data_IF_671270107807
#
_entry.id   IF_671270107807
#
_cell.length_a   1.000
_cell.length_b   1.000
_cell.length_c   1.000
_cell.angle_alpha   90.00
_cell.angle_beta   90.00
_cell.angle_gamma   90.00
#
_symmetry.space_group_name_H-M   'P 1'
#
loop_
_entity.id
_entity.type
_entity.pdbx_description
1 polymer ?
#
# COMPACT_ATOMS: atom_id res chain seq x y z
N UNK A 1 -16.37 9.67 -23.72
CA UNK A 1 -16.50 10.66 -24.88
C UNK A 1 -17.65 11.75 -24.62
N UNK A 2 -18.83 11.34 -24.18
CA UNK A 2 -20.19 12.45 -23.79
C UNK A 2 -19.46 13.97 -23.32
N UNK A 3 -18.40 13.56 -22.62
CA UNK A 3 -17.74 14.93 -21.59
C UNK A 3 -16.79 16.12 -22.45
N UNK A 4 -16.47 15.24 -23.33
CA UNK A 4 -15.59 16.26 -24.22
C UNK A 4 -15.77 18.04 -24.59
N UNK A 5 -17.00 18.16 -25.26
CA UNK A 5 -17.57 18.95 -25.24
C UNK A 5 -17.90 20.63 -24.07
N UNK A 6 -17.97 20.05 -23.26
CA UNK A 6 -18.41 19.99 -21.69
C UNK A 6 -16.77 20.76 -20.87
N UNK A 7 -15.60 19.66 -20.91
CA UNK A 7 -14.85 20.16 -20.47
C UNK A 7 -13.99 20.97 -21.90
N UNK A 8 -14.08 20.92 -22.72
CA UNK A 8 -13.77 22.36 -23.54
C UNK A 8 -14.28 23.39 -23.44
N UNK A 9 -15.36 23.54 -23.05
CA UNK A 9 -16.24 24.38 -22.85
C UNK A 9 -15.80 25.58 -21.77
N UNK A 10 -15.62 24.62 -20.20
CA UNK A 10 -15.00 24.74 -19.25
C UNK A 10 -13.89 24.85 -19.14
N UNK A 11 -12.96 24.31 -19.74
CA UNK A 11 -11.23 24.44 -20.00
C UNK A 11 -10.32 24.75 -20.52
N UNK A 12 -11.45 24.85 -21.89
CA UNK A 12 -10.50 25.34 -22.97
C UNK A 12 -10.10 24.04 -23.55
N UNK A 13 -9.93 22.96 -22.90
CA UNK A 13 -9.19 21.36 -23.90
C UNK A 13 -10.32 20.34 -23.64
N UNK A 14 -10.89 19.96 -25.18
CA UNK A 14 -11.46 18.72 -25.10
C UNK A 14 -10.66 17.07 -24.68
N UNK A 15 -9.76 17.22 -24.45
CA UNK A 15 -9.21 15.95 -23.63
C UNK A 15 -8.51 16.12 -22.33
N UNK A 16 -9.18 15.06 -21.53
CA UNK A 16 -8.69 15.49 -19.83
C UNK A 16 -7.49 15.39 -20.19
N UNK A 17 -7.05 14.35 -20.32
CA UNK A 17 -5.44 13.78 -20.36
C UNK A 17 -4.67 15.78 -20.42
N UNK A 18 -4.84 16.05 -21.86
CA UNK A 18 -4.01 17.36 -22.15
C UNK A 18 -4.55 18.49 -21.16
N UNK A 19 -5.93 18.55 -20.36
CA UNK A 19 -6.50 19.22 -19.12
C UNK A 19 -5.45 19.25 -17.72
N UNK A 20 -5.07 18.14 -17.82
CA UNK A 20 -4.40 17.71 -16.98
C UNK A 20 -3.17 18.02 -16.99
N UNK A 21 -2.30 17.90 -18.13
CA UNK A 21 -0.96 18.33 -17.76
C UNK A 21 -0.67 19.61 -18.03
N UNK A 22 -1.18 19.88 -19.31
CA UNK A 22 -0.95 21.29 -19.40
C UNK A 22 -1.62 22.40 -18.59
N UNK A 23 -2.39 22.16 -17.59
CA UNK A 23 -2.47 23.32 -16.72
C UNK A 23 -2.56 22.74 -15.49
N UNK A 24 -2.98 21.65 -15.08
CA UNK A 24 -2.40 21.29 -13.26
C UNK A 24 -1.26 20.77 -12.48
N UNK A 25 -0.75 19.92 -13.55
CA UNK A 25 0.57 19.22 -13.43
C UNK A 25 1.71 20.66 -14.06
N UNK A 26 1.41 21.04 -15.28
CA UNK A 26 2.34 21.94 -15.39
C UNK A 26 2.84 23.18 -14.51
N UNK A 27 1.37 23.81 -14.00
CA UNK A 27 1.27 25.03 -13.05
C UNK A 27 1.96 24.43 -11.56
N UNK A 28 1.99 23.31 -10.99
CA UNK A 28 1.95 22.60 -10.34
C UNK A 28 3.52 21.92 -10.04
N UNK A 29 4.20 21.69 -10.67
CA UNK A 29 5.62 21.35 -11.14
C UNK A 29 6.42 22.19 -12.25
N UNK A 30 5.88 22.71 -13.01
CA UNK A 30 6.50 23.02 -14.60
C UNK A 30 7.18 22.27 -15.25
N UNK A 31 6.49 20.77 -14.98
CA UNK A 31 6.53 19.77 -16.23
C UNK A 31 7.20 18.31 -14.94
N UNK A 32 7.43 17.37 -15.99
CA UNK A 32 8.01 16.59 -15.14
C UNK A 32 9.69 16.24 -14.82
N UNK A 33 10.17 16.05 -13.74
CA UNK A 33 11.75 15.76 -13.45
C UNK A 33 12.30 15.38 -14.65
N UNK A 34 13.19 15.92 -15.58
CA UNK A 34 13.97 15.30 -16.66
C UNK A 34 14.65 13.31 -16.48
N UNK A 35 15.64 13.72 -15.08
CA UNK A 35 16.18 12.89 -14.78
C UNK A 35 15.29 11.55 -14.11
N UNK A 36 14.27 11.78 -13.71
CA UNK A 36 12.90 10.46 -13.64
C UNK A 36 12.51 9.86 -15.23
N UNK A 37 12.04 10.83 -15.70
CA UNK A 37 11.84 9.95 -17.17
C UNK A 37 13.02 9.69 -17.73
N UNK A 38 13.91 9.95 -17.66
CA UNK A 38 15.21 9.19 -18.38
C UNK A 38 15.40 7.63 -17.75
N UNK A 39 15.46 7.68 -16.37
CA UNK A 39 15.58 6.58 -15.40
C UNK A 39 14.51 5.78 -15.76
N UNK A 40 13.13 5.96 -15.71
CA UNK A 40 12.08 5.27 -16.00
C UNK A 40 12.35 4.64 -17.20
N UNK A 41 12.40 5.26 -18.54
CA UNK A 41 12.85 4.88 -19.93
C UNK A 41 13.66 4.12 -20.11
N UNK A 42 14.63 4.07 -18.84
CA UNK A 42 16.01 3.04 -18.97
C UNK A 42 15.79 1.78 -18.16
N UNK A 43 15.33 2.14 -16.99
CA UNK A 43 14.14 0.96 -16.42
C UNK A 43 13.11 0.11 -18.01
N UNK A 44 12.23 0.53 -18.59
CA UNK A 44 11.54 -0.34 -19.63
C UNK A 44 12.41 -0.80 -20.15
N UNK A 45 13.14 -0.16 -20.65
CA UNK A 45 14.29 -0.50 -22.41
C UNK A 45 14.57 -2.02 -21.69
N UNK A 46 15.52 -1.96 -20.14
CA UNK A 46 16.19 -3.32 -19.88
C UNK A 46 15.01 -4.26 -19.10
N UNK A 47 13.34 -3.53 -19.08
CA UNK A 47 12.55 -5.04 -19.13
C UNK A 47 12.23 -5.34 -20.40
N UNK A 48 11.88 -4.95 -21.41
CA UNK A 48 11.91 -5.07 -22.87
C UNK A 48 13.02 -5.87 -23.64
N UNK A 49 14.61 -5.97 -22.70
CA UNK A 49 15.43 -6.59 -23.28
C UNK A 49 15.86 -7.80 -22.66
N UNK A 50 14.87 -7.88 -21.22
CA UNK A 50 14.71 -9.23 -20.27
C UNK A 50 15.99 -9.47 -19.51
N UNK A 51 16.77 -8.23 -19.23
CA UNK A 51 17.78 -7.40 -18.29
C UNK A 51 17.01 -6.98 -16.88
N UNK A 52 16.05 -6.88 -16.64
CA UNK A 52 15.17 -6.56 -15.69
C UNK A 52 13.88 -7.50 -15.70
N UNK A 53 13.75 -8.11 -14.45
CA UNK A 53 12.32 -8.48 -14.42
C UNK A 53 11.44 -8.23 -13.25
N UNK A 54 10.58 -7.42 -13.77
CA UNK A 54 9.96 -6.50 -12.39
C UNK A 54 8.87 -7.51 -11.76
N UNK A 55 8.61 -8.53 -12.08
CA UNK A 55 7.81 -9.44 -11.21
C UNK A 55 8.52 -10.25 -10.13
N UNK A 56 10.19 -10.88 -10.41
CA UNK A 56 11.21 -11.59 -10.17
C UNK A 56 11.43 -10.42 -8.76
N UNK A 57 11.79 -9.19 -9.22
CA UNK A 57 12.38 -8.37 -8.07
C UNK A 57 11.26 -8.02 -6.63
N UNK A 58 9.71 -7.98 -7.53
CA UNK A 58 8.62 -7.88 -6.11
C UNK A 58 8.31 -9.03 -5.88
N UNK A 59 8.52 -9.90 -6.21
CA UNK A 59 8.11 -11.31 -5.67
C UNK A 59 8.73 -11.19 -4.13
N UNK A 60 9.69 -11.30 -3.44
CA UNK A 60 9.64 -11.24 -2.04
C UNK A 60 8.92 -10.79 -1.19
N UNK A 61 8.41 -9.00 -1.99
CA UNK A 61 7.08 -8.20 -0.83
C UNK A 61 5.91 -9.80 -0.78
N UNK A 62 5.81 -10.44 -1.86
CA UNK A 62 4.54 -10.71 -1.60
C UNK A 62 4.51 -12.44 -0.80
N UNK A 63 5.97 -12.68 -0.85
CA UNK A 63 6.44 -13.82 0.39
C UNK A 63 6.02 -13.09 1.70
N UNK A 64 6.75 -12.52 2.07
CA UNK A 64 6.69 -11.28 3.23
C UNK A 64 5.54 -11.41 3.22
N UNK A 65 4.81 -10.47 2.61
CA UNK A 65 3.21 -9.97 2.75
C UNK A 65 2.73 -11.35 3.30
N UNK A 66 2.64 -12.34 2.85
CA UNK A 66 1.66 -14.25 3.09
C UNK A 66 1.95 -14.09 4.35
N UNK A 67 3.63 -14.37 4.43
CA UNK A 67 4.09 -14.95 5.83
C UNK A 67 3.55 -14.39 7.09
N UNK A 68 3.60 -12.63 7.08
CA UNK A 68 3.11 -11.18 7.72
C UNK A 68 1.70 -11.92 7.60
N UNK A 69 0.61 -12.00 6.83
CA UNK A 69 -0.37 -11.76 6.87
C UNK A 69 -0.92 -13.61 7.87
N UNK A 70 -0.39 -14.69 7.61
CA UNK A 70 -0.76 -16.12 8.29
C UNK A 70 -0.33 -15.49 9.85
N UNK A 71 0.38 -14.78 10.38
CA UNK A 71 0.97 -14.59 11.71
C UNK A 71 0.06 -13.50 12.21
N UNK A 72 -0.79 -12.61 11.50
CA UNK A 72 -2.17 -11.78 11.87
C UNK A 72 -3.06 -12.37 12.40
N UNK A 73 -4.09 -13.38 11.29
CA UNK A 73 -4.53 -14.20 10.84
C UNK A 73 -4.36 -15.34 12.29
N UNK A 74 -3.43 -15.77 12.82
CA UNK A 74 -3.43 -17.19 13.24
C UNK A 74 -3.42 -16.13 14.92
N UNK A 75 -3.70 -15.07 15.01
CA UNK A 75 -3.28 -14.25 16.74
C UNK A 75 -4.69 -13.57 16.22
N UNK A 76 -5.74 -13.94 15.71
CA UNK A 76 -6.82 -13.62 15.54
C UNK A 76 -7.50 -12.03 14.87
N UNK A 77 -6.26 -11.62 13.99
CA UNK A 77 -6.64 -10.19 13.44
C UNK A 77 -7.62 -10.70 11.98
N UNK A 78 -7.79 -9.72 11.76
CA UNK A 78 -8.46 -9.77 10.27
C UNK A 78 -8.04 -8.81 9.24
N UNK A 79 -7.69 -9.22 7.72
CA UNK A 79 -7.71 -8.84 7.13
C UNK A 79 -9.31 -7.41 6.46
N UNK A 80 -8.41 -6.43 6.42
CA UNK A 80 -9.88 -5.68 6.70
C UNK A 80 -10.25 -4.93 5.33
N UNK A 81 -9.30 -4.60 4.15
CA UNK A 81 -9.08 -4.82 2.94
C UNK A 81 -8.58 -5.78 2.08
N UNK A 82 -9.52 -7.15 1.97
CA UNK A 82 -8.96 -7.94 1.19
C UNK A 82 -9.45 -8.23 -0.47
N UNK A 83 -10.56 -7.93 -0.21
CA UNK A 83 -11.51 -8.00 -1.73
C UNK A 83 -11.45 -6.68 -2.22
N UNK A 84 -11.62 -6.76 -3.82
CA UNK A 84 -12.59 -5.45 -4.55
C UNK A 84 -13.67 -6.43 -5.27
N UNK A 85 -14.70 -5.82 -5.02
CA UNK A 85 -15.74 -7.00 -5.33
C UNK A 85 -15.38 -8.66 -4.63
N UNK A 86 -15.24 -9.10 -5.87
CA UNK A 86 -14.85 -10.83 -6.01
C UNK A 86 -13.15 -10.96 -6.09
N UNK A 87 -12.89 -9.78 -6.38
CA UNK A 87 -11.44 -10.81 -6.71
C UNK A 87 -10.59 -9.98 -5.37
N UNK A 88 -9.10 -10.94 -5.19
CA UNK A 88 -8.46 -10.75 -4.51
C UNK A 88 -7.41 -9.20 -4.37
N UNK A 89 -7.31 -8.43 -3.43
CA UNK A 89 -6.61 -7.36 -3.85
C UNK A 89 -5.39 -8.14 -4.21
N UNK A 90 -4.63 -6.95 -4.75
CA UNK A 90 -3.09 -7.25 -5.02
C UNK A 90 -2.25 -6.83 -3.87
N UNK A 91 -1.31 -7.64 -2.66
CA UNK A 91 -0.57 -7.19 -2.52
C UNK A 91 0.95 -6.40 -2.78
N UNK A 92 0.85 -5.04 -2.45
CA UNK A 92 2.10 -4.59 -2.76
C UNK A 92 2.99 -4.59 -1.56
N UNK A 93 3.43 -3.84 -0.83
CA UNK A 93 4.36 -3.96 0.00
C UNK A 93 3.63 -3.54 1.64
N UNK A 94 2.64 -3.14 1.20
CA UNK A 94 1.23 -3.28 2.27
C UNK A 94 0.21 -3.43 1.73
N UNK A 95 -0.36 -4.34 3.34
CA UNK A 95 -1.92 -4.69 3.75
C UNK A 95 -2.44 -4.07 5.02
N UNK A 96 -3.81 -4.46 5.22
CA UNK A 96 -4.18 -4.06 6.42
C UNK A 96 -5.17 -4.76 7.28
N UNK A 97 -4.55 -4.79 8.56
CA UNK A 97 -5.27 -5.65 9.65
C UNK A 97 -6.38 -4.93 10.71
N UNK A 98 -6.96 -5.35 10.86
CA UNK A 98 -8.01 -5.09 12.35
C UNK A 98 -7.88 -6.07 13.41
N UNK A 99 -8.45 -6.09 14.60
CA UNK A 99 -8.78 -6.69 15.80
C UNK A 99 -9.97 -6.39 16.56
N UNK A 100 -10.54 -7.30 16.76
CA UNK A 100 -11.87 -7.37 17.53
C UNK A 100 -13.13 -5.99 17.06
N UNK A 101 -13.38 -5.36 17.84
CA UNK A 101 -13.99 -4.08 17.59
C UNK A 101 -12.93 -2.88 18.02
N UNK A 102 -11.95 -2.90 17.64
CA UNK A 102 -10.94 -1.72 18.55
C UNK A 102 -10.88 -0.58 17.44
N UNK A 103 -11.07 0.27 17.62
CA UNK A 103 -10.66 1.51 16.47
C UNK A 103 -9.20 1.58 16.10
N UNK A 104 -8.97 2.49 15.24
CA UNK A 104 -7.55 2.15 14.48
C UNK A 104 -6.75 2.98 15.56
N UNK A 105 -7.15 4.24 16.40
CA UNK A 105 -6.25 4.49 17.29
C UNK A 105 -5.96 3.41 18.30
N UNK A 106 -6.91 2.89 19.17
CA UNK A 106 -6.91 2.07 20.25
C UNK A 106 -5.86 0.62 19.45
N UNK A 107 -6.32 0.00 18.61
CA UNK A 107 -5.41 -0.57 18.07
C UNK A 107 -3.93 -0.63 18.00
N UNK A 108 -3.87 0.37 16.97
CA UNK A 108 -2.36 1.26 17.33
C UNK A 108 -1.47 1.50 18.31
N UNK A 109 -2.49 2.19 19.66
CA UNK A 109 -1.72 2.50 20.28
C UNK A 109 -1.71 1.19 21.98
N UNK A 110 -2.14 0.33 22.01
CA UNK A 110 -2.23 -1.44 22.05
C UNK A 110 -0.84 -1.96 21.86
N UNK A 111 -0.89 -1.91 20.19
CA UNK A 111 0.34 -2.56 19.39
C UNK A 111 1.27 -2.02 19.81
N UNK A 112 1.39 -0.77 19.93
CA UNK A 112 3.15 -0.09 20.40
C UNK A 112 3.27 -0.60 21.97
N UNK A 113 2.74 -0.71 23.01
CA UNK A 113 3.21 -1.78 24.16
C UNK A 113 3.83 -2.81 23.71
N UNK A 114 3.50 -3.65 22.75
CA UNK A 114 4.42 -4.58 22.50
C UNK A 114 5.10 -4.37 21.63
N UNK A 115 5.64 -2.83 21.20
CA UNK A 115 6.65 -2.91 20.14
C UNK A 115 6.16 -2.85 18.71
N UNK A 116 4.97 -3.35 18.55
CA UNK A 116 4.50 -2.79 16.97
C UNK A 116 4.41 -1.77 16.77
N UNK A 117 5.17 -1.41 15.76
CA UNK A 117 4.96 0.33 14.92
C UNK A 117 4.12 0.14 14.02
N UNK A 118 2.44 0.80 13.22
CA UNK A 118 2.18 0.87 12.50
C UNK A 118 1.81 1.89 11.95
N UNK A 119 0.83 2.46 11.10
CA UNK A 119 0.13 3.32 10.28
C UNK A 119 -1.61 3.05 10.76
N UNK A 120 -2.31 3.80 11.01
CA UNK A 120 -3.91 3.71 11.95
C UNK A 120 -4.29 4.12 10.31
N UNK A 121 -4.67 3.18 10.16
CA UNK A 121 -6.48 3.66 8.75
C UNK A 121 -6.50 4.94 8.67
N UNK A 122 -7.01 5.26 9.73
CA UNK A 122 -7.41 6.45 10.33
C UNK A 122 -6.98 7.18 9.40
N UNK A 123 -5.96 7.49 8.95
CA UNK A 123 -4.77 8.52 8.78
C UNK A 123 -4.60 8.42 7.16
N UNK A 124 -4.73 7.17 6.58
CA UNK A 124 -4.79 6.75 5.52
C UNK A 124 -6.50 7.14 4.73
N UNK A 125 -7.35 8.22 5.48
CA UNK A 125 -8.28 8.24 4.63
C UNK A 125 -9.29 7.37 4.93
N UNK A 126 -9.18 6.10 6.05
CA UNK A 126 -10.50 4.71 5.55
C UNK A 126 -11.44 5.45 6.33
N UNK A 127 -11.94 5.09 6.41
CA UNK A 127 -13.58 4.62 7.03
C UNK A 127 -13.39 3.43 8.39
N UNK A 128 -13.21 2.19 7.88
CA UNK A 128 -12.48 0.66 8.30
C UNK A 128 -11.88 0.99 9.51
N UNK A 129 -12.02 0.07 10.25
CA UNK A 129 -10.68 0.43 11.65
C UNK A 129 -9.86 -0.26 11.76
N UNK A 130 -8.74 -0.22 11.77
CA UNK A 130 -8.00 -1.28 11.72
C UNK A 130 -6.07 -0.56 11.55
N UNK A 131 -5.22 -0.94 11.18
CA UNK A 131 -3.68 0.06 10.89
C UNK A 131 -3.20 -0.87 9.53
N UNK A 132 -2.37 -0.12 8.98
CA UNK A 132 -1.24 -0.52 7.42
C UNK A 132 -0.50 -0.90 8.00
N UNK A 133 -0.34 -2.28 7.49
CA UNK A 133 1.68 -2.95 7.68
C UNK A 133 2.22 -3.17 6.61
N UNK A 134 3.16 -2.50 7.00
CA UNK A 134 4.21 -2.78 5.88
C UNK A 134 5.73 -3.99 6.02
N UNK A 135 5.56 -4.17 4.67
CA UNK A 135 6.60 -5.73 4.88
C UNK A 135 7.66 -5.34 4.19
N UNK A 136 8.36 -4.48 3.72
CA UNK A 136 9.41 -3.97 2.80
C UNK A 136 10.77 -3.84 3.91
N UNK A 137 10.58 -3.69 5.29
CA UNK A 137 11.76 -3.71 6.27
C UNK A 137 11.96 -4.86 6.51
N UNK A 138 10.83 -6.33 6.65
CA UNK A 138 10.89 -7.08 7.02
C UNK A 138 12.13 -8.00 5.94
N UNK A 139 13.42 -8.34 6.26
CA UNK A 139 14.32 -8.94 5.62
C UNK A 139 15.17 -10.01 5.83
N UNK A 140 14.87 -10.13 7.30
CA UNK A 140 15.48 -10.88 8.55
C UNK A 140 14.85 -12.41 9.35
N UNK A 141 15.10 -13.45 8.87
CA UNK A 141 14.09 -14.32 9.99
C UNK A 141 13.61 -14.00 10.87
N UNK A 142 14.62 -13.32 11.93
CA UNK A 142 14.64 -13.31 13.14
C UNK A 142 13.28 -12.29 13.50
N UNK A 143 13.05 -11.34 12.28
CA UNK A 143 12.10 -10.21 12.40
C UNK A 143 10.56 -10.62 12.51
N UNK A 144 10.23 -11.94 11.86
CA UNK A 144 9.23 -12.61 11.99
C UNK A 144 8.90 -12.97 13.33
N UNK A 145 9.97 -14.08 13.66
CA UNK A 145 9.97 -14.64 14.76
C UNK A 145 9.71 -13.42 16.25
N UNK A 146 10.26 -12.31 16.22
CA UNK A 146 10.15 -11.21 16.58
C UNK A 146 8.63 -10.74 16.65
N UNK A 147 8.03 -10.92 15.65
CA UNK A 147 6.90 -10.34 15.36
C UNK A 147 5.64 -11.28 15.98
N UNK A 148 5.86 -12.59 15.51
CA UNK A 148 5.42 -13.79 16.23
C UNK A 148 5.28 -13.78 17.97
N UNK A 149 6.74 -13.37 18.16
CA UNK A 149 6.37 -13.15 19.92
C UNK A 149 5.74 -12.09 20.55
N UNK A 150 5.11 -10.93 19.94
CA UNK A 150 4.75 -10.12 20.30
C UNK A 150 3.23 -9.67 19.90
N UNK A 151 3.37 -10.63 18.74
CA UNK A 151 1.71 -10.75 18.62
C UNK A 151 1.04 -11.78 19.55
N UNK A 152 1.62 -12.62 19.87
CA UNK A 152 1.47 -13.73 21.16
C UNK A 152 1.31 -13.35 22.13
N UNK A 153 2.17 -12.34 23.23
CA UNK A 153 2.27 -11.56 24.29
C UNK A 153 0.71 -10.42 24.02
N UNK A 154 0.27 -9.88 22.91
CA UNK A 154 -0.88 -9.24 22.70
C UNK A 154 -2.28 -10.14 22.88
N UNK A 155 -2.01 -11.53 21.88
CA UNK A 155 -3.24 -12.09 22.16
C UNK A 155 -3.59 -12.40 23.44
N UNK A 156 -2.61 -12.61 24.59
CA UNK A 156 -2.80 -13.00 25.93
C UNK A 156 -3.45 -12.25 26.74
N UNK A 157 -3.27 -10.89 26.22
CA UNK A 157 -4.03 -10.25 27.80
C UNK A 157 -5.11 -9.37 26.47
N UNK A 158 -5.92 -9.65 25.58
CA UNK A 158 -6.93 -9.37 24.68
C UNK A 158 -7.56 -10.45 24.04
N UNK A 159 -7.84 -11.42 25.22
CA UNK A 159 -8.39 -12.91 24.67
C UNK A 159 -9.53 -12.27 25.52
#
# INVERSE_FOLDING_TARGET
>A
TRQYPALRERYGMARLGDAYVLTILYAASSGTSHSAQYALAAMFRAAADGRLDFVAETSEYARRARLTKELFLRHGFRIVYDKDQDEAVSDGFFYTVGYGDLTSSELLSELLLYGICAISLTTTGSRQPGIRVCVSQLNRPEQFDLLEARLTAFGQNHR
#
